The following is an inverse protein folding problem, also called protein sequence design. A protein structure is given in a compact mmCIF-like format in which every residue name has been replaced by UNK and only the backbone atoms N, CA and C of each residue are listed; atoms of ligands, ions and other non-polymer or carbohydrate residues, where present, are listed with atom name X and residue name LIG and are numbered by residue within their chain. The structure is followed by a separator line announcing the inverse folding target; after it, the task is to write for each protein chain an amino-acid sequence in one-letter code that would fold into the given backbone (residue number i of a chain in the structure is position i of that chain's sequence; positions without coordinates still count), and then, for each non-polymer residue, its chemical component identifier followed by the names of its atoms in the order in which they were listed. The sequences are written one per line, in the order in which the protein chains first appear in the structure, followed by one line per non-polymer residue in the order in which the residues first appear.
data_IF_492350833987
#
_entry.id   IF_492350833987
#
_cell.length_a   1.000
_cell.length_b   1.000
_cell.length_c   1.000
_cell.angle_alpha   90.00
_cell.angle_beta   90.00
_cell.angle_gamma   90.00
#
_symmetry.space_group_name_H-M   'P 1'
#
loop_
_entity.id
_entity.type
_entity.pdbx_description
1 polymer ?
#
# COMPACT_ATOMS: atom_id res chain seq x y z
N UNK A 1 47.78 87.33 -3.59
CA UNK A 1 47.97 86.41 -4.56
C UNK A 1 48.75 85.02 -4.37
N UNK A 2 47.51 84.13 -4.85
CA UNK A 2 47.96 82.16 -4.40
C UNK A 2 48.29 81.70 -5.69
N UNK A 3 48.90 81.10 -6.16
CA UNK A 3 49.45 79.93 -7.51
C UNK A 3 48.92 78.96 -6.73
N UNK A 4 48.03 78.32 -6.78
CA UNK A 4 48.01 76.84 -6.88
C UNK A 4 48.81 75.66 -7.99
N UNK A 5 49.81 75.05 -7.22
CA UNK A 5 50.72 74.26 -7.61
C UNK A 5 49.77 72.92 -8.11
N UNK A 6 49.76 72.42 -9.54
CA UNK A 6 48.50 71.41 -9.57
C UNK A 6 50.04 70.52 -9.93
N UNK A 7 49.62 69.43 -9.00
CA UNK A 7 50.85 68.29 -8.70
C UNK A 7 49.97 67.40 -10.16
N UNK A 8 50.50 67.07 -11.00
CA UNK A 8 50.32 66.24 -12.20
C UNK A 8 50.73 64.85 -11.64
N UNK A 9 49.23 64.31 -11.25
CA UNK A 9 49.17 62.97 -11.09
C UNK A 9 49.74 62.21 -12.05
N UNK A 10 51.04 61.09 -12.00
CA UNK A 10 51.14 60.39 -13.42
C UNK A 10 50.23 59.23 -12.91
N UNK A 11 49.56 59.26 -13.75
CA UNK A 11 48.50 57.83 -14.42
C UNK A 11 49.32 56.55 -14.29
N UNK A 12 49.84 56.01 -13.70
CA UNK A 12 50.60 54.92 -13.49
C UNK A 12 49.86 53.60 -13.85
N UNK A 13 49.96 53.82 -15.00
CA UNK A 13 49.46 51.94 -15.64
C UNK A 13 49.53 50.75 -15.16
N UNK A 14 48.68 50.10 -14.51
CA UNK A 14 49.23 48.77 -13.71
C UNK A 14 48.80 48.27 -15.25
N UNK A 15 49.50 46.77 -14.98
CA UNK A 15 49.26 45.87 -15.60
C UNK A 15 49.05 44.89 -15.09
N UNK A 16 47.62 44.67 -15.10
CA UNK A 16 46.57 42.91 -14.53
C UNK A 16 46.90 42.04 -15.57
N UNK A 17 47.66 40.92 -15.30
CA UNK A 17 47.40 39.80 -15.39
C UNK A 17 46.22 39.13 -15.42
N UNK A 18 45.65 38.72 -16.26
CA UNK A 18 44.50 37.76 -15.31
C UNK A 18 44.42 36.52 -16.12
N UNK A 19 44.46 36.10 -15.13
CA UNK A 19 44.86 34.01 -15.38
C UNK A 19 44.28 33.29 -16.31
N UNK A 20 44.53 33.03 -18.01
CA UNK A 20 43.76 32.45 -18.94
C UNK A 20 42.51 31.51 -18.34
N UNK A 21 41.35 31.26 -17.76
CA UNK A 21 40.84 30.20 -18.18
C UNK A 21 40.94 29.36 -19.29
N UNK A 22 41.43 28.31 -19.26
CA UNK A 22 42.11 27.39 -20.38
C UNK A 22 40.64 26.69 -20.76
N UNK A 23 39.76 26.38 -20.17
CA UNK A 23 38.75 25.83 -21.04
C UNK A 23 37.09 25.93 -20.15
N UNK A 24 36.62 27.23 -20.43
CA UNK A 24 35.33 27.46 -20.38
C UNK A 24 34.41 26.67 -20.00
N UNK A 25 34.38 25.86 -21.42
CA UNK A 25 33.40 24.93 -21.63
C UNK A 25 33.17 24.18 -20.61
N UNK A 26 34.34 23.35 -20.19
CA UNK A 26 34.74 22.45 -18.89
C UNK A 26 33.76 22.78 -17.53
N UNK A 27 34.29 23.91 -17.30
CA UNK A 27 33.85 24.97 -16.08
C UNK A 27 32.55 24.72 -15.72
N UNK A 28 31.63 25.30 -17.13
CA UNK A 28 30.53 25.62 -17.30
C UNK A 28 29.56 23.89 -17.24
N UNK A 29 30.26 22.98 -17.29
CA UNK A 29 29.93 21.87 -17.88
C UNK A 29 29.59 21.32 -16.39
N UNK A 30 30.76 21.45 -15.50
CA UNK A 30 30.84 20.83 -13.99
C UNK A 30 29.96 21.54 -13.48
N UNK A 31 29.91 23.26 -13.40
CA UNK A 31 28.82 24.46 -13.01
C UNK A 31 27.19 23.17 -13.23
N UNK A 32 27.37 22.97 -14.59
CA UNK A 32 25.93 22.40 -14.31
C UNK A 32 25.77 20.82 -13.99
N UNK A 33 26.65 20.34 -13.67
CA UNK A 33 26.52 19.05 -13.25
C UNK A 33 26.02 19.38 -11.29
N UNK A 34 27.00 19.95 -11.12
CA UNK A 34 26.73 20.35 -9.40
C UNK A 34 25.77 21.11 -8.85
N UNK A 35 24.75 21.71 -9.92
CA UNK A 35 23.76 22.49 -9.67
C UNK A 35 22.41 21.91 -10.02
N UNK A 36 22.74 20.31 -11.14
CA UNK A 36 21.80 19.49 -11.25
C UNK A 36 21.51 18.79 -10.20
N UNK A 37 20.51 18.61 -9.65
CA UNK A 37 19.32 18.11 -8.55
C UNK A 37 18.35 17.43 -9.59
N UNK A 38 18.85 16.12 -9.75
CA UNK A 38 17.77 15.08 -10.61
C UNK A 38 16.36 15.81 -9.58
N UNK A 39 15.43 15.73 -9.55
CA UNK A 39 14.25 15.57 -9.84
C UNK A 39 14.16 14.27 -9.33
N UNK A 40 13.82 13.96 -7.98
CA UNK A 40 13.72 12.14 -7.84
C UNK A 40 12.48 11.80 -8.49
N UNK A 41 12.76 10.67 -9.40
CA UNK A 41 11.74 10.32 -10.45
C UNK A 41 11.33 9.12 -9.10
N UNK A 42 10.30 9.87 -8.62
CA UNK A 42 8.86 9.25 -7.96
C UNK A 42 9.03 7.89 -8.49
N UNK A 43 9.78 6.67 -8.18
CA UNK A 43 9.83 5.09 -8.73
C UNK A 43 8.43 4.96 -8.35
N UNK A 44 7.56 5.17 -7.18
CA UNK A 44 6.55 4.65 -6.92
C UNK A 44 4.98 5.21 -7.15
N UNK A 45 5.15 6.00 -8.20
CA UNK A 45 3.80 6.63 -8.31
C UNK A 45 2.97 6.61 -9.34
N UNK A 46 2.93 5.92 -10.52
CA UNK A 46 1.91 4.90 -11.62
C UNK A 46 0.89 4.02 -11.05
N UNK A 47 1.57 2.86 -10.53
CA UNK A 47 1.30 1.43 -10.69
C UNK A 47 1.29 0.74 -9.39
N UNK A 48 2.31 0.88 -8.36
CA UNK A 48 2.00 0.20 -6.97
C UNK A 48 1.11 0.93 -5.93
N UNK A 49 0.23 -0.16 -5.86
CA UNK A 49 -1.14 -0.27 -4.77
C UNK A 49 -0.30 -0.12 -3.53
N UNK A 50 -0.51 1.63 -2.64
CA UNK A 50 0.34 1.42 -0.80
C UNK A 50 -0.55 0.15 -0.63
N UNK A 51 0.56 -0.58 0.17
CA UNK A 51 -0.24 -1.39 1.08
C UNK A 51 -0.68 -1.17 2.35
N UNK A 52 -1.76 -1.46 2.31
CA UNK A 52 -2.47 -1.22 3.85
C UNK A 52 -2.86 -2.83 4.48
N UNK A 53 -2.56 -2.87 5.61
CA UNK A 53 -2.72 -3.72 6.65
C UNK A 53 -4.46 -3.70 6.76
N UNK A 54 -4.88 -5.24 6.39
CA UNK A 54 -6.31 -5.37 6.53
C UNK A 54 -6.96 -5.17 8.01
N UNK A 55 -8.58 -3.81 7.88
CA UNK A 55 -8.58 -4.04 9.09
C UNK A 55 -9.03 -5.21 10.08
N UNK A 56 -8.81 -4.97 11.46
CA UNK A 56 -9.86 -6.31 11.89
C UNK A 56 -11.00 -6.68 11.87
N UNK A 57 -11.24 -8.30 11.55
CA UNK A 57 -12.33 -8.06 10.86
C UNK A 57 -13.08 -8.18 11.57
N UNK A 58 -14.39 -7.44 11.44
CA UNK A 58 -15.68 -7.05 11.64
C UNK A 58 -16.36 -8.43 12.19
N UNK A 59 -16.80 -8.30 13.33
CA UNK A 59 -18.16 -9.47 13.38
C UNK A 59 -19.32 -8.88 12.72
N UNK A 60 -19.67 -9.71 11.47
CA UNK A 60 -20.75 -9.59 11.19
C UNK A 60 -22.16 -8.80 11.62
N UNK A 61 -21.97 -7.66 11.71
CA UNK A 61 -23.23 -7.35 12.52
C UNK A 61 -24.73 -7.74 13.24
N UNK A 62 -25.41 -9.10 12.72
CA UNK A 62 -26.48 -9.39 12.75
C UNK A 62 -26.61 -11.00 13.35
N UNK A 63 -25.66 -11.45 13.80
CA UNK A 63 -26.11 -13.19 13.83
C UNK A 63 -26.23 -13.37 15.77
N UNK A 64 -25.84 -12.12 16.54
CA UNK A 64 -26.50 -12.41 17.79
C UNK A 64 -26.74 -11.39 18.54
N UNK A 65 -27.79 -10.90 17.98
CA UNK A 65 -28.63 -9.34 19.67
C UNK A 65 -29.10 -10.56 20.58
N UNK A 66 -28.89 -10.18 21.85
CA UNK A 66 -29.13 -10.28 22.86
C UNK A 66 -30.52 -11.46 23.21
N UNK A 67 -31.57 -10.60 22.05
CA UNK A 67 -32.61 -10.98 22.42
C UNK A 67 -33.29 -12.25 21.25
N UNK A 68 -31.97 -12.47 20.27
CA UNK A 68 -32.31 -13.84 19.52
C UNK A 68 -31.21 -15.20 20.26
N UNK A 69 -30.63 -14.44 20.93
CA UNK A 69 -30.32 -15.68 21.83
C UNK A 69 -31.22 -16.34 22.79
N UNK A 70 -31.52 -15.19 23.47
CA UNK A 70 -32.78 -15.51 24.66
C UNK A 70 -34.21 -15.92 24.13
N UNK A 71 -34.15 -15.75 22.64
CA UNK A 71 -35.56 -16.85 22.11
C UNK A 71 -35.35 -18.29 21.68
N UNK A 72 -34.15 -18.35 21.79
CA UNK A 72 -33.16 -19.28 21.30
C UNK A 72 -33.29 -20.20 22.71
N UNK A 73 -32.98 -19.97 23.24
CA UNK A 73 -32.86 -20.49 24.83
C UNK A 73 -34.04 -21.07 25.06
N UNK A 74 -35.22 -19.97 24.78
CA UNK A 74 -36.44 -19.78 25.73
C UNK A 74 -37.69 -20.90 24.46
N UNK A 75 -36.77 -21.02 23.39
CA UNK A 75 -37.65 -22.23 22.54
C UNK A 75 -37.51 -23.58 23.06
N UNK A 76 -38.67 -24.17 23.03
CA UNK A 76 -38.63 -26.06 23.51
C UNK A 76 -38.33 -26.76 22.11
N UNK A 77 -37.31 -27.75 22.81
CA UNK A 77 -36.88 -28.67 21.55
C UNK A 77 -38.18 -29.39 20.47
N UNK A 78 -38.31 -28.95 19.74
CA UNK A 78 -39.47 -30.35 19.50
C UNK A 78 -39.11 -31.33 18.96
N UNK A 79 -39.21 -32.05 20.20
CA UNK A 79 -38.73 -33.18 19.83
C UNK A 79 -40.34 -33.95 19.28
N UNK A 80 -39.45 -34.63 18.21
CA UNK A 80 -40.87 -35.62 17.42
C UNK A 80 -41.26 -36.54 18.64
N UNK A 81 -42.44 -36.46 19.03
CA UNK A 81 -43.05 -37.52 19.55
C UNK A 81 -43.15 -38.69 19.45
N UNK A 82 -42.56 -38.94 20.28
CA UNK A 82 -41.79 -41.09 20.71
C UNK A 82 -43.13 -41.87 19.53
N UNK A 83 -43.11 -42.63 18.61
CA UNK A 83 -43.74 -42.73 17.83
C UNK A 83 -45.18 -43.35 18.23
N UNK A 84 -45.79 -43.29 17.63
CA UNK A 84 -47.51 -44.23 18.25
C UNK A 84 -47.14 -45.79 17.89
N UNK A 85 -47.38 -46.53 19.05
CA UNK A 85 -46.82 -47.94 18.49
C UNK A 85 -48.26 -48.22 17.23
N UNK A 86 -47.33 -49.03 16.46
CA UNK A 86 -48.26 -48.99 15.18
C UNK A 86 -48.25 -48.78 14.04
N UNK A 87 -47.19 -47.67 14.16
CA UNK A 87 -47.13 -46.83 12.22
C UNK A 87 -45.85 -47.52 11.93
N UNK A 88 -45.65 -48.59 10.98
CA UNK A 88 -44.70 -48.69 10.31
C UNK A 88 -44.12 -47.97 9.39
N UNK A 89 -42.79 -47.01 9.91
CA UNK A 89 -42.13 -46.10 9.48
C UNK A 89 -42.10 -46.37 7.75
N UNK A 90 -42.45 -45.21 7.42
CA UNK A 90 -42.92 -45.19 5.66
C UNK A 90 -40.96 -45.30 5.27
N UNK A 91 -40.42 -46.24 4.97
CA UNK A 91 -38.92 -46.17 4.42
C UNK A 91 -38.07 -45.60 5.37
N UNK A 92 -37.47 -46.32 6.00
CA UNK A 92 -35.90 -45.81 6.08
C UNK A 92 -35.17 -45.87 4.68
N UNK A 93 -35.44 -44.96 3.41
CA UNK A 93 -34.57 -44.70 2.70
C UNK A 93 -33.17 -45.32 2.95
N UNK A 94 -32.56 -46.36 2.78
CA UNK A 94 -31.06 -46.75 3.23
C UNK A 94 -29.81 -45.78 2.50
N UNK A 95 -29.58 -44.92 2.83
CA UNK A 95 -28.93 -43.89 2.11
C UNK A 95 -27.40 -44.37 2.13
N UNK A 96 -27.54 -45.75 2.40
CA UNK A 96 -25.87 -46.06 2.66
C UNK A 96 -25.55 -47.14 2.11
N UNK A 97 -26.68 -47.46 0.67
CA UNK A 97 -26.17 -49.09 0.49
C UNK A 97 -25.11 -48.86 -0.82
N UNK A 98 -24.07 -50.19 -0.31
CA UNK A 98 -22.59 -50.01 -1.15
C UNK A 98 -23.32 -51.07 -2.03
N UNK A 99 -22.68 -51.61 -3.76
CA UNK A 99 -22.78 -51.88 -4.44
C UNK A 99 -22.02 -53.40 -3.74
N UNK A 100 -22.64 -54.47 -3.47
CA UNK A 100 -22.39 -55.42 -3.73
C UNK A 100 -21.29 -55.67 -4.71
N UNK A 101 -19.46 -55.55 -5.14
CA UNK A 101 -18.68 -55.99 -6.32
C UNK A 101 -19.79 -57.62 -6.76
N UNK A 102 -20.15 -57.40 -7.62
CA UNK A 102 -20.39 -58.93 -8.32
C UNK A 102 -19.21 -59.64 -8.14
N UNK A 103 -19.35 -61.18 -8.07
CA UNK A 103 -18.67 -62.01 -7.55
C UNK A 103 -18.04 -62.14 -9.56
N UNK A 104 -16.63 -61.54 -9.34
CA UNK A 104 -16.24 -62.34 -10.95
C UNK A 104 -14.96 -63.39 -10.56
N UNK A 105 -15.86 -64.49 -11.52
CA UNK A 105 -15.20 -65.56 -11.17
C UNK A 105 -15.48 -66.84 -10.05
#
# INVERSE_FOLDING_TARGET
MFKQSIRAVSSRRLLSVTPRAHNAVSELYIQQIKQFKPTPVNADSEGIKHFQLPSKPSIPSDEVSADAVNAYESSEVETESAPAAGSVPAGEEDWFVFPEEGEHH
#
